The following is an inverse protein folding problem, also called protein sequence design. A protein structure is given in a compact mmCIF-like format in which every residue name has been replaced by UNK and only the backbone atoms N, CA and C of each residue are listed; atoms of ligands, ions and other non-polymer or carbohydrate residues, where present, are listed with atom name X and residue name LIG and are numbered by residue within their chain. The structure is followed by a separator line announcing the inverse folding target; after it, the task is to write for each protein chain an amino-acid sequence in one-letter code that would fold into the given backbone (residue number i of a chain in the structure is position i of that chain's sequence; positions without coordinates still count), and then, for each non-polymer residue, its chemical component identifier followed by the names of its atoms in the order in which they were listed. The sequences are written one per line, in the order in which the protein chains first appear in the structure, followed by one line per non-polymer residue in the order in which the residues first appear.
data_IF_773963306381
#
_entry.id   IF_773963306381
#
_cell.length_a   1.000
_cell.length_b   1.000
_cell.length_c   1.000
_cell.angle_alpha   90.00
_cell.angle_beta   90.00
_cell.angle_gamma   90.00
#
_symmetry.space_group_name_H-M   'P 1'
#
loop_
_entity.id
_entity.type
_entity.pdbx_description
1 polymer ?
#
# COMPACT_ATOMS: atom_id res chain seq x y z
N UNK A 1 -16.88 -31.17 -9.92
CA UNK A 1 -15.81 -32.02 -9.41
C UNK A 1 -14.50 -31.21 -8.74
N UNK A 2 -14.38 -30.87 -7.80
CA UNK A 2 -13.84 -30.47 -6.73
C UNK A 2 -12.16 -31.20 -6.31
N UNK A 3 -11.33 -30.53 -7.39
CA UNK A 3 -9.96 -31.21 -7.14
C UNK A 3 -9.33 -30.64 -5.56
N UNK A 4 -8.92 -30.99 -4.66
CA UNK A 4 -7.98 -31.05 -4.14
C UNK A 4 -6.31 -30.95 -4.03
N UNK A 5 -5.56 -29.99 -3.91
CA UNK A 5 -4.31 -30.00 -3.97
C UNK A 5 -3.58 -30.79 -3.36
N UNK A 6 -2.61 -31.22 -3.47
CA UNK A 6 -1.57 -32.20 -2.72
C UNK A 6 -0.67 -31.10 -2.20
N UNK A 7 -0.53 -30.08 -2.72
CA UNK A 7 0.05 -28.91 -1.85
C UNK A 7 -0.12 -28.03 -0.60
N UNK A 8 0.50 -28.06 0.59
CA UNK A 8 0.40 -27.24 1.07
C UNK A 8 -0.09 -25.97 1.21
N UNK A 9 -1.32 -25.56 1.64
CA UNK A 9 -1.65 -24.06 1.20
C UNK A 9 -1.06 -23.30 2.46
N UNK A 10 -0.54 -21.88 2.53
CA UNK A 10 -0.16 -21.13 3.27
C UNK A 10 -0.82 -20.87 5.14
N UNK A 11 -0.21 -21.04 5.89
CA UNK A 11 -0.61 -21.34 7.06
C UNK A 11 -1.67 -19.90 7.51
N UNK A 12 -1.78 -18.93 7.14
CA UNK A 12 -2.61 -17.63 7.74
C UNK A 12 -2.47 -16.61 6.05
N UNK A 13 -3.87 -15.63 6.34
CA UNK A 13 -3.89 -14.61 5.40
C UNK A 13 -3.58 -13.48 6.44
N UNK A 14 -3.36 -12.16 5.62
CA UNK A 14 -3.80 -10.87 6.34
C UNK A 14 -4.48 -9.87 5.34
N UNK A 15 -5.47 -9.32 6.12
CA UNK A 15 -6.34 -8.40 5.39
C UNK A 15 -6.46 -7.00 6.25
N UNK A 16 -7.15 -6.21 5.29
CA UNK A 16 -7.66 -5.21 6.02
C UNK A 16 -9.08 -5.53 6.16
N UNK A 17 -9.34 -5.39 6.81
CA UNK A 17 -11.07 -4.83 7.47
C UNK A 17 -11.91 -3.58 6.97
N UNK A 18 -12.70 -3.62 6.67
CA UNK A 18 -13.43 -2.31 6.53
C UNK A 18 -14.88 -2.90 7.05
N UNK A 19 -15.27 -2.72 8.05
CA UNK A 19 -16.27 -3.10 8.55
C UNK A 19 -17.89 -1.79 8.11
N UNK A 20 -18.74 -2.42 7.43
CA UNK A 20 -19.77 -1.51 6.95
C UNK A 20 -20.55 -0.73 8.12
N UNK A 21 -20.81 0.33 7.50
CA UNK A 21 -21.68 1.50 7.97
C UNK A 21 -20.72 2.69 8.79
N UNK A 22 -21.60 3.48 9.26
CA UNK A 22 -20.91 4.35 10.42
C UNK A 22 -20.17 4.18 11.66
N UNK A 23 -19.97 3.24 11.93
CA UNK A 23 -18.90 3.00 13.37
C UNK A 23 -18.01 2.40 12.90
N UNK A 24 -17.63 2.62 11.79
CA UNK A 24 -16.27 1.83 10.49
C UNK A 24 -15.17 1.98 11.27
N UNK A 25 -14.80 3.83 11.29
CA UNK A 25 -13.53 4.06 11.80
C UNK A 25 -12.81 3.26 12.74
N UNK A 26 -13.55 3.29 13.64
CA UNK A 26 -12.43 2.41 15.06
C UNK A 26 -11.92 0.86 14.80
N UNK A 27 -12.92 0.52 13.66
CA UNK A 27 -12.96 -1.26 13.74
C UNK A 27 -12.20 -1.35 12.18
N UNK A 28 -11.69 0.03 11.35
CA UNK A 28 -10.77 -0.15 10.38
C UNK A 28 -9.89 -0.48 11.25
N UNK A 29 -8.79 -1.81 10.35
CA UNK A 29 -7.57 -2.29 10.66
C UNK A 29 -7.09 -3.37 9.87
N UNK A 30 -5.80 -3.62 9.98
CA UNK A 30 -4.82 -4.56 9.31
C UNK A 30 -4.75 -6.02 10.68
N UNK A 31 -5.41 -7.14 9.87
CA UNK A 31 -5.89 -8.34 10.67
C UNK A 31 -5.10 -9.52 9.89
N UNK A 32 -4.74 -10.10 10.74
CA UNK A 32 -4.01 -12.03 10.49
C UNK A 32 -4.97 -12.78 10.65
N UNK A 33 -5.45 -14.15 10.31
CA UNK A 33 -5.97 -15.25 10.43
C UNK A 33 -5.32 -16.34 10.16
N UNK A 34 -5.58 -17.14 10.93
CA UNK A 34 -5.03 -18.52 10.31
C UNK A 34 -5.86 -19.29 9.66
N UNK A 35 -5.50 -19.84 8.48
CA UNK A 35 -6.89 -20.94 7.61
C UNK A 35 -7.36 -21.66 8.04
N UNK A 36 -7.03 -22.83 9.32
CA UNK A 36 -7.06 -23.82 10.62
C UNK A 36 -8.42 -23.24 11.29
N UNK A 37 -8.25 -21.90 11.57
CA UNK A 37 -9.64 -21.69 12.59
C UNK A 37 -10.33 -20.05 11.81
N UNK A 38 -10.96 -19.75 12.76
CA UNK A 38 -12.14 -18.74 12.34
C UNK A 38 -11.70 -17.71 13.42
N UNK A 39 -10.21 -17.80 14.31
CA UNK A 39 -9.83 -16.76 15.21
C UNK A 39 -8.74 -15.61 14.46
N UNK A 40 -9.58 -14.27 14.53
CA UNK A 40 -9.30 -13.08 13.82
C UNK A 40 -8.17 -12.07 15.24
N UNK A 41 -6.89 -11.93 14.72
CA UNK A 41 -6.16 -11.03 15.60
C UNK A 41 -5.79 -9.99 14.51
N UNK A 42 -5.65 -8.72 15.85
CA UNK A 42 -5.06 -7.42 15.20
C UNK A 42 -4.05 -7.39 14.84
N UNK A 43 -2.96 -7.11 13.88
CA UNK A 43 -1.69 -5.96 13.46
C UNK A 43 -1.95 -4.62 13.86
N UNK A 44 -2.83 -3.88 13.45
CA UNK A 44 -2.97 -2.60 13.34
C UNK A 44 -4.60 -2.02 13.78
N UNK A 45 -5.16 -1.07 14.03
CA UNK A 45 -6.14 -0.90 14.28
C UNK A 45 -6.40 0.43 14.37
N UNK A 46 -7.05 1.10 13.56
CA UNK A 46 -6.87 3.02 13.32
C UNK A 46 -7.00 3.65 15.04
N UNK A 47 -7.62 2.99 16.21
CA UNK A 47 -7.41 3.24 17.58
C UNK A 47 -6.72 3.54 17.70
N UNK A 48 -5.36 2.94 17.75
CA UNK A 48 -4.23 2.52 18.35
C UNK A 48 -3.75 3.96 18.19
N UNK A 49 -3.42 4.49 17.52
CA UNK A 49 -3.09 6.12 16.81
C UNK A 49 -4.01 6.75 16.61
N UNK A 50 -4.60 8.12 17.45
CA UNK A 50 -5.79 8.38 17.12
C UNK A 50 -5.47 9.44 15.01
N UNK A 51 -6.31 9.40 15.21
CA UNK A 51 -6.46 10.39 13.87
C UNK A 51 -5.48 9.90 12.61
N UNK A 52 -5.15 8.40 12.65
CA UNK A 52 -4.55 7.30 11.90
C UNK A 52 -5.30 6.13 11.36
N UNK A 53 -5.03 6.00 9.61
CA UNK A 53 -5.78 5.32 8.99
C UNK A 53 -4.60 3.93 8.78
N UNK A 54 -5.01 2.48 8.48
CA UNK A 54 -3.79 1.65 8.19
C UNK A 54 -3.97 1.64 6.66
N UNK A 55 -3.49 1.54 5.84
CA UNK A 55 -3.58 1.11 4.31
C UNK A 55 -2.58 0.26 3.58
N UNK A 56 -2.79 0.00 2.45
CA UNK A 56 -1.06 -0.47 1.47
C UNK A 56 -0.36 -1.24 2.09
N UNK A 57 -1.11 -2.51 2.76
CA UNK A 57 -0.09 -3.21 3.24
C UNK A 57 0.50 -4.41 2.18
N UNK A 58 1.92 -4.90 2.50
CA UNK A 58 2.02 -5.63 1.41
C UNK A 58 3.47 -6.48 1.91
N UNK A 59 3.68 -7.77 1.20
CA UNK A 59 4.60 -9.01 1.47
C UNK A 59 5.47 -9.02 0.03
N UNK A 60 6.61 -9.45 0.76
CA UNK A 60 7.50 -9.91 -0.30
C UNK A 60 7.09 -11.38 -0.51
N UNK A 61 6.36 -11.94 -1.72
CA UNK A 61 5.86 -13.13 -2.10
C UNK A 61 5.07 -14.08 -1.08
N UNK A 62 4.43 -13.35 0.06
CA UNK A 62 3.75 -13.88 0.63
C UNK A 62 4.84 -14.17 2.52
N UNK A 63 5.92 -13.65 1.94
CA UNK A 63 6.74 -13.84 3.52
C UNK A 63 6.22 -13.32 4.23
N UNK A 64 6.12 -13.74 5.50
CA UNK A 64 5.72 -12.87 6.71
C UNK A 64 6.47 -12.17 7.22
N UNK A 65 7.98 -12.75 7.11
CA UNK A 65 9.46 -11.95 7.62
C UNK A 65 9.82 -10.94 6.42
N UNK A 66 9.02 -10.52 5.60
CA UNK A 66 9.30 -9.51 5.19
C UNK A 66 8.04 -8.41 4.72
N UNK A 67 7.26 -7.23 5.31
CA UNK A 67 6.14 -6.67 5.71
C UNK A 67 6.56 -5.63 5.50
N UNK A 68 5.63 -4.82 4.50
CA UNK A 68 5.32 -3.53 4.51
C UNK A 68 3.87 -2.92 4.90
N UNK A 69 3.83 -2.03 5.87
CA UNK A 69 2.48 -1.18 6.08
C UNK A 69 2.87 -0.02 6.16
N UNK A 70 1.86 0.81 5.31
CA UNK A 70 1.58 2.63 5.75
C UNK A 70 0.71 2.47 6.47
N UNK A 71 0.72 3.68 7.20
CA UNK A 71 -0.34 3.90 8.39
C UNK A 71 -0.26 5.53 8.03
N UNK A 72 -1.68 6.41 7.39
CA UNK A 72 -1.50 7.55 6.90
C UNK A 72 -2.51 8.35 8.55
N UNK A 73 -2.37 10.22 8.10
CA UNK A 73 -2.37 11.08 9.00
C UNK A 73 -1.10 11.43 9.52
N UNK A 74 -1.34 12.55 10.20
CA UNK A 74 -0.56 13.12 10.65
C UNK A 74 0.81 12.60 10.92
N UNK A 75 0.43 11.69 12.12
CA UNK A 75 1.83 10.66 12.84
C UNK A 75 1.73 9.51 11.96
N UNK A 76 1.74 9.53 10.63
CA UNK A 76 1.59 8.49 9.86
C UNK A 76 3.21 8.29 9.30
N UNK A 77 2.97 6.90 9.09
CA UNK A 77 4.78 6.30 8.94
C UNK A 77 4.43 5.17 7.78
N UNK A 78 5.39 4.94 7.13
CA UNK A 78 5.62 3.31 6.81
C UNK A 78 6.40 2.45 7.73
N UNK A 79 5.29 1.48 7.82
CA UNK A 79 6.00 0.34 8.91
C UNK A 79 7.09 -0.97 8.05
N UNK A 80 8.31 -0.75 7.71
CA UNK A 80 9.04 -2.27 7.58
C UNK A 80 8.89 -3.03 8.80
N UNK A 81 8.77 -4.24 8.42
CA UNK A 81 9.69 -5.79 9.02
C UNK A 81 10.51 -6.26 7.97
N UNK A 82 11.37 -6.08 8.61
CA UNK A 82 12.12 -7.25 7.37
C UNK A 82 13.24 -8.07 8.57
N UNK A 83 13.15 -9.52 8.46
CA UNK A 83 13.98 -10.07 9.27
C UNK A 83 13.65 -10.43 10.60
N UNK A 84 12.60 -9.93 11.36
CA UNK A 84 12.52 -9.50 12.50
C UNK A 84 12.82 -8.00 13.15
N UNK A 85 13.21 -7.74 12.27
CA UNK A 85 13.72 -5.88 12.65
C UNK A 85 12.57 -4.85 11.98
N UNK A 86 11.90 -4.31 12.85
CA UNK A 86 10.99 -3.06 12.46
C UNK A 86 11.55 -1.65 12.02
N UNK A 87 11.78 -0.59 11.39
CA UNK A 87 12.29 0.22 11.07
C UNK A 87 10.49 1.33 10.77
N UNK A 88 10.24 2.44 11.13
CA UNK A 88 9.40 3.46 10.57
C UNK A 88 10.11 4.58 10.06
N UNK A 89 9.47 4.17 9.02
CA UNK A 89 9.91 5.24 8.03
C UNK A 89 9.11 6.33 7.68
N UNK A 90 9.27 7.81 7.78
CA UNK A 90 8.74 9.06 7.66
C UNK A 90 8.97 9.16 5.62
N UNK A 91 8.37 9.05 5.28
CA UNK A 91 8.30 9.24 3.55
C UNK A 91 8.16 10.27 2.85
N UNK A 92 7.66 11.46 4.30
CA UNK A 92 7.72 12.66 3.62
C UNK A 92 9.36 13.29 4.01
N UNK A 93 9.85 13.97 2.61
CA UNK A 93 11.16 14.58 2.31
C UNK A 93 11.11 16.07 1.68
N UNK A 94 11.90 16.32 1.69
CA UNK A 94 11.80 18.02 0.82
C UNK A 94 11.67 16.92 -1.11
N UNK A 95 11.78 15.98 -1.05
CA UNK A 95 12.01 15.66 -2.41
C UNK A 95 10.76 14.33 -2.80
N UNK A 96 9.73 13.80 -1.75
CA UNK A 96 8.73 13.70 -1.49
C UNK A 96 7.38 14.02 -1.23
N UNK A 97 6.39 14.44 -2.03
CA UNK A 97 5.81 14.84 -1.66
C UNK A 97 4.55 14.31 -1.04
N UNK A 98 4.47 13.09 -1.13
CA UNK A 98 3.66 12.59 -0.75
C UNK A 98 3.88 11.32 0.35
N UNK A 99 2.96 10.52 1.21
CA UNK A 99 2.96 9.10 1.39
C UNK A 99 3.58 8.24 0.58
N UNK A 100 4.30 6.85 0.97
CA UNK A 100 4.73 5.56 0.38
C UNK A 100 3.36 4.79 -0.02
N UNK A 101 2.39 4.70 -1.37
CA UNK A 101 1.45 3.86 -1.29
C UNK A 101 1.96 2.77 -2.49
N UNK A 102 0.83 1.44 -2.58
CA UNK A 102 0.97 0.69 -3.19
C UNK A 102 2.13 0.12 -3.11
N UNK A 103 3.03 -0.60 -2.37
CA UNK A 103 4.16 -1.17 -2.21
C UNK A 103 4.16 -2.62 -2.93
N UNK A 104 5.30 -2.48 -4.04
CA UNK A 104 5.57 -3.92 -4.43
C UNK A 104 7.28 -4.26 -4.16
N UNK A 105 7.50 -5.51 -3.49
CA UNK A 105 8.60 -5.83 -3.04
C UNK A 105 9.34 -6.68 -3.88
N UNK A 106 10.48 -6.19 -4.47
CA UNK A 106 11.32 -6.84 -5.13
C UNK A 106 11.83 -8.27 -4.58
N UNK A 107 11.57 -9.52 -5.46
CA UNK A 107 11.81 -10.58 -4.94
C UNK A 107 13.34 -11.44 -4.07
N UNK A 108 14.23 -10.05 -4.10
CA UNK A 108 15.50 -10.33 -3.20
C UNK A 108 15.23 -9.65 -1.88
N UNK A 109 13.91 -8.97 -1.83
CA UNK A 109 13.92 -8.02 -0.63
C UNK A 109 14.93 -7.20 -0.61
N UNK A 110 15.75 -6.68 -0.93
CA UNK A 110 15.97 -5.55 -0.84
C UNK A 110 15.85 -4.17 -1.12
N UNK A 111 15.11 -4.37 -2.15
CA UNK A 111 14.13 -3.13 -3.30
C UNK A 111 12.28 -2.97 -3.10
N UNK A 112 11.65 -2.18 -2.69
CA UNK A 112 10.57 -1.93 -2.50
C UNK A 112 10.09 -0.90 -3.46
N UNK A 113 9.66 -1.19 -4.56
CA UNK A 113 8.83 -0.10 -5.56
C UNK A 113 7.55 0.51 -4.99
N UNK A 114 7.39 2.08 -4.97
CA UNK A 114 6.04 2.69 -3.94
C UNK A 114 5.78 3.63 -5.26
N UNK A 115 4.34 3.96 -5.05
CA UNK A 115 4.18 5.12 -5.66
C UNK A 115 3.86 6.28 -4.72
N UNK A 116 4.18 7.78 -4.75
CA UNK A 116 3.52 8.87 -4.20
C UNK A 116 2.61 9.76 -5.03
N UNK A 117 1.44 9.49 -4.44
CA UNK A 117 0.04 10.03 -4.90
C UNK A 117 0.11 10.68 -3.96
N UNK A 118 -0.26 12.21 -4.83
CA UNK A 118 -1.20 13.51 -4.19
C UNK A 118 -2.44 13.11 -4.63
N UNK A 119 -3.27 12.57 -3.98
CA UNK A 119 -5.08 12.35 -4.38
C UNK A 119 -5.40 13.63 -3.61
N UNK A 120 -6.84 13.95 -4.63
CA UNK A 120 -8.09 14.43 -4.44
C UNK A 120 -9.14 13.61 -4.39
N UNK A 121 -10.35 13.57 -3.25
CA UNK A 121 -11.18 12.65 -2.97
C UNK A 121 -12.12 13.66 -3.16
N UNK A 122 -13.65 13.65 -4.22
CA UNK A 122 -14.65 13.95 -4.24
C UNK A 122 -15.41 13.31 -3.54
N UNK A 123 -16.90 13.81 -3.38
CA UNK A 123 -18.06 13.25 -2.69
C UNK A 123 -19.30 13.62 -2.96
N UNK A 124 -19.95 12.49 -3.65
CA UNK A 124 -21.32 13.23 -4.41
C UNK A 124 -22.55 12.65 -3.80
N UNK A 125 -23.37 13.22 -3.90
CA UNK A 125 -24.91 13.34 -2.76
C UNK A 125 -25.91 12.96 -3.86
N UNK A 126 -25.95 13.10 -5.20
CA UNK A 126 -27.05 12.63 -6.53
C UNK A 126 -26.16 12.02 -7.73
N UNK A 127 -24.54 12.11 -7.67
CA UNK A 127 -24.42 11.01 -8.89
C UNK A 127 -24.39 9.51 -8.66
N UNK A 128 -24.48 8.55 -9.70
CA UNK A 128 -24.33 7.19 -9.78
C UNK A 128 -22.73 7.16 -8.80
N UNK A 129 -22.04 7.35 -9.10
CA UNK A 129 -20.86 7.47 -8.63
C UNK A 129 -20.28 8.42 -7.81
N UNK A 130 -20.55 7.96 -6.05
CA UNK A 130 -20.85 8.76 -5.06
C UNK A 130 -19.49 9.07 -4.83
N UNK A 131 -18.22 8.21 -4.78
CA UNK A 131 -16.98 8.93 -4.62
C UNK A 131 -16.22 8.68 -5.79
N UNK A 132 -15.46 9.78 -5.93
CA UNK A 132 -14.17 9.61 -6.93
C UNK A 132 -12.69 10.47 -6.32
N UNK A 133 -11.59 9.51 -6.70
CA UNK A 133 -11.03 10.29 -6.15
C UNK A 133 -9.52 10.29 -7.65
N UNK A 134 -9.01 11.48 -7.53
CA UNK A 134 -8.00 11.96 -8.85
C UNK A 134 -7.11 11.31 -7.94
N UNK A 135 -5.35 11.29 -8.92
CA UNK A 135 -4.11 11.31 -8.46
C UNK A 135 -3.98 13.36 -9.63
N UNK A 136 -3.64 14.05 -8.63
CA UNK A 136 -3.13 15.39 -8.38
C UNK A 136 -1.69 15.25 -9.20
N UNK A 137 -0.92 13.84 -8.40
CA UNK A 137 0.71 14.07 -8.72
C UNK A 137 0.70 12.65 -8.24
N UNK A 138 1.36 12.07 -9.48
CA UNK A 138 1.76 10.17 -9.27
C UNK A 138 2.83 9.91 -9.69
N UNK A 139 4.14 9.51 -8.86
CA UNK A 139 5.15 9.21 -9.36
C UNK A 139 5.59 7.70 -8.95
N UNK A 140 6.98 7.46 -9.14
CA UNK A 140 7.10 5.64 -8.87
C UNK A 140 8.57 6.07 -7.88
N UNK A 141 8.73 5.32 -7.05
CA UNK A 141 10.05 5.69 -6.51
C UNK A 141 10.45 4.18 -5.96
N UNK A 142 11.93 4.00 -5.56
CA UNK A 142 12.86 2.80 -5.55
C UNK A 142 12.96 2.85 -4.09
N UNK A 143 12.60 1.92 -2.62
CA UNK A 143 13.34 2.31 -1.36
C UNK A 143 14.23 1.24 -1.44
N UNK A 144 15.61 1.00 -1.12
CA UNK A 144 16.79 0.66 -0.64
C UNK A 144 16.57 0.14 0.57
N UNK A 145 16.26 -0.83 1.31
CA UNK A 145 16.01 -0.89 2.52
C UNK A 145 17.48 -1.59 3.19
N UNK A 146 18.38 -1.73 2.70
CA UNK A 146 19.90 -1.88 3.19
C UNK A 146 20.45 -0.57 2.96
N UNK A 147 21.06 0.21 2.09
CA UNK A 147 20.94 2.06 2.21
C UNK A 147 20.00 2.80 2.99
N UNK A 148 18.91 2.34 3.24
CA UNK A 148 18.11 3.17 3.46
C UNK A 148 17.68 4.43 2.52
N UNK A 149 17.60 4.70 1.46
CA UNK A 149 17.45 5.55 0.65
C UNK A 149 17.04 5.34 -0.61
N UNK A 150 15.85 6.30 -0.80
CA UNK A 150 15.06 6.48 -1.73
C UNK A 150 16.17 6.53 -3.18
N UNK A 151 15.78 5.94 -4.24
CA UNK A 151 16.20 6.15 -5.74
C UNK A 151 14.84 6.34 -6.42
N UNK A 152 15.13 7.73 -7.17
CA UNK A 152 14.60 8.56 -8.39
C UNK A 152 14.90 7.99 -10.00
N UNK A 153 14.08 7.97 -10.99
CA UNK A 153 14.87 7.99 -11.66
C UNK A 153 13.55 8.66 -12.94
N UNK A 154 14.13 9.06 -13.87
CA UNK A 154 13.18 10.23 -14.89
C UNK A 154 12.41 8.98 -15.36
N UNK A 155 12.81 8.16 -15.94
CA UNK A 155 11.71 6.99 -16.37
C UNK A 155 10.27 6.90 -15.47
N UNK A 156 10.81 7.22 -14.35
CA UNK A 156 9.28 6.95 -13.02
C UNK A 156 8.54 8.15 -12.32
N UNK A 157 9.55 9.23 -13.07
CA UNK A 157 9.23 10.63 -12.72
C UNK A 157 9.06 11.32 -13.69
N UNK A 158 7.96 10.95 -14.66
CA UNK A 158 7.60 11.77 -16.32
C UNK A 158 7.12 13.14 -16.14
N UNK A 159 6.42 13.36 -14.88
CA UNK A 159 5.18 14.30 -15.36
C UNK A 159 4.08 13.91 -16.15
N UNK A 160 3.99 12.41 -15.74
CA UNK A 160 2.75 11.80 -16.40
C UNK A 160 2.12 11.12 -14.91
N UNK A 161 1.25 10.45 -14.65
CA UNK A 161 0.83 9.99 -13.37
C UNK A 161 1.26 8.03 -13.67
N UNK A 162 2.34 8.25 -12.80
CA UNK A 162 3.10 6.97 -12.58
C UNK A 162 2.45 6.24 -11.27
N UNK A 163 1.86 5.15 -11.47
CA UNK A 163 1.13 4.63 -10.59
C UNK A 163 0.86 2.65 -10.32
N UNK A 164 0.91 2.29 -8.96
CA UNK A 164 0.26 0.98 -9.07
C UNK A 164 1.74 0.20 -9.41
N UNK A 165 3.10 0.02 -8.86
CA UNK A 165 4.13 -0.61 -9.40
C UNK A 165 4.02 -1.93 -8.74
N UNK A 166 4.59 -3.10 -10.13
CA UNK A 166 5.00 -4.56 -9.69
C UNK A 166 6.09 -4.66 -10.36
N UNK A 167 6.98 -5.31 -9.83
CA UNK A 167 8.37 -6.51 -10.51
C UNK A 167 7.35 -7.62 -10.14
N UNK A 168 8.48 -7.88 -11.72
CA UNK A 168 8.26 -9.20 -12.20
C UNK A 168 8.83 -10.14 -10.79
N UNK A 169 8.23 -11.97 -11.48
CA UNK A 169 8.45 -12.54 -9.98
C UNK A 169 10.00 -12.74 -10.13
N UNK A 170 10.47 -13.19 -11.26
CA UNK A 170 12.37 -13.30 -11.66
C UNK A 170 12.65 -11.27 -11.09
N UNK A 171 12.27 -10.59 -10.88
CA UNK A 171 12.89 -9.63 -10.26
C UNK A 171 13.21 -8.40 -11.75
N UNK A 172 13.35 -8.41 -12.88
CA UNK A 172 14.45 -7.90 -13.91
C UNK A 172 13.24 -7.08 -14.58
N UNK A 173 12.10 -7.29 -14.16
CA UNK A 173 10.82 -5.92 -14.57
C UNK A 173 10.36 -5.41 -13.74
N UNK A 174 10.19 -4.19 -13.70
CA UNK A 174 8.96 -2.95 -12.96
C UNK A 174 7.94 -2.65 -13.77
N UNK A 175 6.57 -3.41 -13.91
CA UNK A 175 5.20 -2.81 -14.35
C UNK A 175 4.67 -1.45 -13.49
N UNK A 176 3.67 -1.05 -14.58
CA UNK A 176 3.26 0.09 -13.77
C UNK A 176 2.34 0.67 -14.71
N UNK A 177 1.19 0.90 -13.97
CA UNK A 177 0.30 2.17 -14.36
C UNK A 177 0.94 3.73 -15.52
N UNK A 178 0.75 4.36 -16.34
CA UNK A 178 0.98 5.25 -17.15
C UNK A 178 -0.43 5.93 -17.41
N UNK A 179 -0.70 7.20 -16.90
CA UNK A 179 -1.64 7.98 -17.54
C UNK A 179 -1.20 9.41 -17.58
N UNK A 180 -1.62 9.90 -19.11
CA UNK A 180 -0.88 11.12 -19.44
C UNK A 180 -1.41 12.59 -19.37
N UNK A 181 -2.64 12.31 -18.90
CA UNK A 181 -3.97 13.08 -18.82
C UNK A 181 -4.91 12.38 -17.68
N UNK A 182 -5.81 13.40 -16.91
CA UNK A 182 -6.79 13.12 -16.21
C UNK A 182 -7.81 13.96 -16.65
N UNK A 183 -8.95 13.47 -16.96
CA UNK A 183 -10.00 14.51 -16.80
C UNK A 183 -10.44 14.82 -15.26
N UNK A 184 -10.37 16.05 -15.12
CA UNK A 184 -10.34 16.55 -13.69
C UNK A 184 -12.18 17.01 -13.56
N UNK A 185 -12.83 16.66 -12.47
CA UNK A 185 -14.16 17.14 -12.58
C UNK A 185 -14.16 18.92 -13.09
N UNK A 186 -14.67 18.97 -13.75
CA UNK A 186 -14.44 20.81 -13.65
C UNK A 186 -15.19 21.29 -13.51
N UNK A 187 -16.23 21.06 -12.64
CA UNK A 187 -16.97 21.46 -11.44
C UNK A 187 -17.95 20.82 -10.64
N UNK A 188 -18.18 20.80 -9.56
CA UNK A 188 -19.24 19.96 -8.77
C UNK A 188 -20.30 20.96 -8.13
#
# INVERSE_FOLDING_TARGET
TIYVNAQPIDYGMVFRYIAPGYEVYSKVGIYQRELSSFRTSAIYENTLIPQTCANCHSFKQGDPEYFSLHIRGEKGATVLQKEGTFRYLDSRTDSTSSAFSYPSWHPDGRYIAYSLNKTYQSFHVTAEDRVEVYDLVSDIVIYDTQENCILASDLLTTGAFETFPKFSADGHSLYFCLAREQDLPTEY
#
